data_IF_642375338960
#
_entry.id   IF_642375338960
#
_cell.length_a   1.000
_cell.length_b   1.000
_cell.length_c   1.000
_cell.angle_alpha   90.00
_cell.angle_beta   90.00
_cell.angle_gamma   90.00
#
_symmetry.space_group_name_H-M   'P 1'
#
loop_
_entity.id
_entity.type
_entity.pdbx_description
1 polymer ?
#
# COMPACT_ATOMS: atom_id res chain seq x y z
N UNK A 1 -24.98 -16.65 -21.28
CA UNK A 1 -24.25 -17.24 -20.21
C UNK A 1 -23.22 -16.21 -20.20
N UNK A 2 -22.57 -15.85 -18.71
CA UNK A 2 -21.84 -15.06 -18.77
C UNK A 2 -20.65 -16.05 -18.51
N UNK A 3 -19.48 -15.52 -19.23
CA UNK A 3 -17.94 -16.30 -19.19
C UNK A 3 -17.70 -15.93 -17.86
N UNK A 4 -17.65 -16.81 -16.60
CA UNK A 4 -16.82 -16.54 -15.52
C UNK A 4 -15.33 -16.67 -16.17
N UNK A 5 -14.43 -15.96 -16.17
CA UNK A 5 -13.02 -16.06 -16.93
C UNK A 5 -13.18 -15.96 -14.95
N UNK A 6 -12.60 -17.52 -14.90
CA UNK A 6 -11.50 -17.65 -13.56
C UNK A 6 -9.92 -16.92 -13.67
N UNK A 7 -10.20 -15.42 -13.46
CA UNK A 7 -8.56 -15.21 -13.13
C UNK A 7 -8.05 -15.74 -12.32
N UNK A 8 -7.58 -16.77 -12.19
CA UNK A 8 -6.92 -17.55 -11.57
C UNK A 8 -5.56 -17.55 -11.85
N UNK A 9 -4.67 -16.45 -10.70
CA UNK A 9 -3.55 -16.63 -10.38
C UNK A 9 -2.34 -16.81 -11.60
N UNK A 10 -1.97 -15.63 -12.27
CA UNK A 10 -0.58 -15.54 -11.77
C UNK A 10 0.02 -14.23 -12.69
N UNK A 11 -1.03 -13.19 -12.85
CA UNK A 11 -0.22 -12.06 -13.24
C UNK A 11 0.92 -11.44 -11.90
N UNK A 12 2.27 -11.55 -12.23
CA UNK A 12 2.90 -11.32 -11.41
C UNK A 12 2.98 -9.31 -11.35
N UNK A 13 3.17 -9.32 -9.77
CA UNK A 13 2.76 -8.05 -9.94
C UNK A 13 4.12 -6.89 -10.22
N UNK A 14 5.38 -7.56 -11.16
CA UNK A 14 6.52 -6.72 -11.05
C UNK A 14 5.50 -6.26 -12.47
N UNK A 15 4.69 -7.02 -13.63
CA UNK A 15 4.22 -6.55 -14.92
C UNK A 15 3.70 -5.51 -14.90
N UNK A 16 2.67 -4.67 -13.79
CA UNK A 16 2.03 -3.91 -14.11
C UNK A 16 1.79 -2.80 -12.62
N UNK A 17 2.96 -2.82 -12.33
CA UNK A 17 3.43 -2.28 -11.19
C UNK A 17 4.66 -1.69 -11.57
N UNK A 18 4.71 -0.32 -11.58
CA UNK A 18 5.87 0.27 -10.95
C UNK A 18 7.26 -0.37 -9.58
N UNK A 19 8.45 -0.08 -10.12
CA UNK A 19 9.21 -0.70 -9.11
C UNK A 19 8.73 -0.12 -7.76
N UNK A 20 8.35 1.68 -7.46
CA UNK A 20 8.61 1.79 -6.39
C UNK A 20 7.11 1.17 -5.88
N UNK A 21 6.05 0.63 -6.98
CA UNK A 21 4.82 0.36 -6.03
C UNK A 21 4.89 -1.17 -6.05
N UNK A 22 5.49 -1.84 -6.40
CA UNK A 22 5.99 -3.32 -6.17
C UNK A 22 6.89 -3.81 -4.47
N UNK A 23 7.84 -2.32 -4.69
CA UNK A 23 8.50 -2.46 -3.27
C UNK A 23 7.50 -1.92 -2.16
N UNK A 24 6.49 -0.74 -2.14
CA UNK A 24 5.80 -0.82 -1.28
C UNK A 24 5.02 -1.86 -0.62
N UNK A 25 4.00 -2.58 -1.64
CA UNK A 25 3.61 -3.88 -1.54
C UNK A 25 4.56 -4.89 -0.36
N UNK A 26 5.78 -4.97 -1.47
CA UNK A 26 6.19 -6.04 -0.63
C UNK A 26 6.94 -6.06 0.95
N UNK A 27 7.00 -4.07 1.34
CA UNK A 27 7.37 -3.72 1.98
C UNK A 27 5.95 -3.59 3.46
N UNK A 28 5.10 -3.57 2.88
CA UNK A 28 3.65 -3.56 3.54
C UNK A 28 3.19 -5.35 4.24
N UNK A 29 3.34 -6.30 2.95
CA UNK A 29 3.60 -7.70 3.41
C UNK A 29 4.77 -7.84 4.04
N UNK A 30 5.83 -7.16 4.13
CA UNK A 30 7.01 -7.86 4.74
C UNK A 30 6.89 -7.38 6.18
N UNK A 31 6.76 -5.94 6.78
CA UNK A 31 6.79 -5.68 8.25
C UNK A 31 4.98 -5.25 8.47
N UNK A 32 4.34 -5.39 7.72
CA UNK A 32 2.79 -5.35 8.24
C UNK A 32 2.58 -4.13 7.94
N UNK A 33 1.40 -3.51 8.87
CA UNK A 33 0.69 -1.86 8.63
C UNK A 33 1.99 -0.92 8.58
N UNK A 34 2.06 0.04 7.92
CA UNK A 34 3.67 0.81 8.19
C UNK A 34 2.60 2.67 8.10
N UNK A 35 3.02 3.23 8.49
CA UNK A 35 2.99 4.96 8.40
C UNK A 35 3.97 5.27 7.13
N UNK A 36 3.22 6.40 6.39
CA UNK A 36 3.63 7.02 5.56
C UNK A 36 5.55 7.31 5.68
N UNK A 37 5.62 7.43 7.14
CA UNK A 37 7.53 8.27 7.40
C UNK A 37 7.84 6.88 7.26
N UNK A 38 7.15 5.68 7.90
CA UNK A 38 8.14 4.56 8.09
C UNK A 38 8.65 4.02 6.51
N UNK A 39 7.94 4.26 5.66
CA UNK A 39 7.56 3.92 4.21
C UNK A 39 9.04 4.83 3.37
N UNK A 40 8.49 6.21 3.53
CA UNK A 40 9.90 6.96 3.70
C UNK A 40 11.61 6.75 3.86
N UNK A 41 11.46 6.13 5.31
CA UNK A 41 12.87 5.80 5.75
C UNK A 41 13.12 4.29 4.99
N UNK A 42 12.18 3.94 5.00
CA UNK A 42 12.48 2.08 4.70
C UNK A 42 13.00 2.38 2.96
N UNK A 43 12.29 3.00 2.63
CA UNK A 43 12.72 2.83 0.85
C UNK A 43 13.42 4.21 0.25
N UNK A 44 14.27 5.09 1.41
CA UNK A 44 14.80 6.34 1.27
C UNK A 44 14.06 6.78 -0.42
N UNK A 45 12.76 7.00 -0.25
CA UNK A 45 11.78 7.92 -1.42
C UNK A 45 11.68 9.09 -0.72
N UNK A 46 11.38 10.03 -1.86
CA UNK A 46 10.65 11.54 -1.57
C UNK A 46 8.99 11.40 -1.06
N UNK A 47 8.55 11.95 0.44
CA UNK A 47 7.47 11.52 0.62
C UNK A 47 6.52 12.08 0.16
N UNK A 48 6.53 12.70 -1.14
CA UNK A 48 5.29 13.17 -1.89
C UNK A 48 5.02 11.97 -2.45
N UNK A 49 6.53 11.45 -3.06
CA UNK A 49 6.19 10.09 -4.52
C UNK A 49 5.41 8.79 -3.58
N UNK A 50 6.13 8.42 -2.35
CA UNK A 50 5.91 7.54 -1.54
C UNK A 50 4.39 7.65 -1.17
N UNK A 51 3.52 9.27 -1.02
CA UNK A 51 2.09 9.52 -0.55
C UNK A 51 1.12 9.21 -2.26
N UNK A 52 1.88 9.77 -3.35
CA UNK A 52 1.10 9.73 -3.90
C UNK A 52 0.79 8.06 -5.11
N UNK A 53 2.08 7.45 -4.59
CA UNK A 53 1.95 5.74 -4.83
C UNK A 53 1.03 5.10 -4.25
N UNK A 54 0.79 5.52 -2.87
CA UNK A 54 -0.10 4.62 -2.00
C UNK A 54 -1.17 5.34 -2.39
N UNK A 55 -1.64 6.61 -2.84
CA UNK A 55 -2.78 6.85 -2.97
C UNK A 55 -3.41 6.00 -4.65
N UNK A 56 -2.73 5.89 -5.27
CA UNK A 56 -2.34 4.89 -6.54
C UNK A 56 -2.89 3.49 -6.34
N UNK A 57 -1.90 2.56 -5.55
CA UNK A 57 -2.08 1.46 -4.83
C UNK A 57 -3.97 1.22 -4.11
N UNK A 58 -4.12 2.33 -3.57
CA UNK A 58 -5.31 2.51 -3.07
C UNK A 58 -6.32 2.34 -4.12
N UNK A 59 -6.84 3.31 -5.12
CA UNK A 59 -7.07 3.43 -6.17
C UNK A 59 -7.53 2.29 -6.95
N UNK A 60 -6.39 1.31 -7.06
CA UNK A 60 -6.61 0.18 -7.55
C UNK A 60 -7.00 -1.34 -6.37
N UNK A 61 -7.26 -0.48 -5.40
CA UNK A 61 -8.08 -1.62 -4.23
C UNK A 61 -7.32 -2.42 -3.72
N UNK A 62 -5.71 -2.40 -3.73
CA UNK A 62 -4.66 -3.03 -3.59
C UNK A 62 -3.97 -2.89 -1.69
N UNK A 63 -4.15 -1.66 -1.39
CA UNK A 63 -4.23 -1.16 0.10
C UNK A 63 -5.30 -0.79 0.53
N UNK A 64 -5.09 -0.52 2.17
CA UNK A 64 -5.60 0.45 2.42
C UNK A 64 -5.49 1.59 3.47
N UNK A 65 -6.01 2.45 3.63
CA UNK A 65 -5.45 3.48 5.25
C UNK A 65 -6.29 3.35 6.45
N UNK A 66 -5.84 3.45 7.21
CA UNK A 66 -6.59 3.36 8.51
C UNK A 66 -6.19 3.91 9.66
N UNK A 67 -6.57 4.91 10.78
CA UNK A 67 -6.34 5.54 11.83
C UNK A 67 -6.07 4.48 13.06
N UNK A 68 -5.07 4.94 13.56
CA UNK A 68 -5.41 4.18 14.97
C UNK A 68 -5.51 5.32 16.00
N UNK A 69 -6.82 5.16 16.84
CA UNK A 69 -6.56 6.65 18.29
C UNK A 69 -5.90 6.04 19.07
N UNK A 70 -4.89 6.93 19.63
CA UNK A 70 -3.57 7.07 20.09
C UNK A 70 -4.42 7.39 22.07
N UNK A 71 -5.85 7.50 21.81
CA UNK A 71 -6.68 8.40 23.02
C UNK A 71 -5.40 9.50 23.34
N UNK A 72 -4.73 10.18 22.76
CA UNK A 72 -3.51 11.43 22.85
C UNK A 72 -4.37 12.38 22.54
N UNK A 73 -4.19 13.74 22.74
CA UNK A 73 -4.23 14.88 22.01
C UNK A 73 -3.47 15.27 20.79
N UNK A 74 -3.88 15.30 19.76
CA UNK A 74 -3.70 16.19 18.53
C UNK A 74 -4.02 14.36 16.76
N UNK A 75 -2.97 14.93 16.11
CA UNK A 75 -3.35 14.57 14.73
C UNK A 75 -3.19 12.82 14.79
N UNK A 76 -4.44 11.85 14.53
CA UNK A 76 -3.62 10.45 14.96
C UNK A 76 -3.31 9.86 13.45
N UNK A 77 -2.24 8.77 13.90
CA UNK A 77 -1.83 8.60 13.24
C UNK A 77 -2.51 7.64 12.43
N UNK A 78 -1.47 7.47 10.61
CA UNK A 78 -2.36 7.09 9.48
C UNK A 78 -1.45 6.11 9.23
N UNK A 79 -2.26 4.61 9.15
CA UNK A 79 -1.09 3.71 8.94
C UNK A 79 -2.09 3.53 7.47
N UNK A 80 -1.08 2.34 6.67
CA UNK A 80 -0.92 1.62 5.67
C UNK A 80 -1.30 0.33 5.42
N UNK A 81 -2.13 -0.58 5.01
CA UNK A 81 -1.99 -2.10 5.07
C UNK A 81 -2.14 -2.81 3.54
N UNK A 82 -2.18 -3.81 3.19
CA UNK A 82 -2.85 -4.94 2.47
C UNK A 82 -3.99 -4.55 2.15
N UNK A 83 -4.80 -4.71 1.42
CA UNK A 83 -5.89 -4.91 1.21
C UNK A 83 -6.57 -6.91 1.40
N UNK A 84 -7.02 -7.10 2.50
CA UNK A 84 -7.60 -8.63 2.39
C UNK A 84 -8.66 -9.22 1.40
#
# INVERSE_FOLDING_TARGET
>A
MANRIEIKNEINPKEYLTPIQYNLIKKLQNIGPSTRRDLVNVLNSPRTTIYDNLLKLQKRKLIEKFTRNSGMRGRPLVFWKLME
#
